data_IF_083541431311
#
_entry.id   IF_083541431311
#
_cell.length_a   1.000
_cell.length_b   1.000
_cell.length_c   1.000
_cell.angle_alpha   90.00
_cell.angle_beta   90.00
_cell.angle_gamma   90.00
#
_symmetry.space_group_name_H-M   'P 1'
#
loop_
_entity.id
_entity.type
_entity.pdbx_description
1 polymer ?
#
# COMPACT_ATOMS: atom_id res chain seq x y z
N UNK A 1 -22.66 -36.07 -39.56
CA UNK A 1 -21.32 -35.48 -39.26
C UNK A 1 -21.29 -34.36 -39.52
N UNK A 2 -22.28 -32.88 -39.79
CA UNK A 2 -22.60 -31.75 -40.33
C UNK A 2 -22.84 -31.19 -38.93
N UNK A 3 -23.61 -31.82 -37.89
CA UNK A 3 -23.87 -31.40 -36.35
C UNK A 3 -22.72 -30.97 -35.74
N UNK A 4 -21.96 -32.13 -35.75
CA UNK A 4 -20.81 -32.54 -35.33
C UNK A 4 -19.49 -31.15 -35.45
N UNK A 5 -19.68 -31.08 -36.27
CA UNK A 5 -18.46 -30.01 -37.15
C UNK A 5 -18.96 -28.88 -36.17
N UNK A 6 -20.65 -28.47 -36.59
CA UNK A 6 -20.91 -27.19 -35.82
C UNK A 6 -20.37 -27.16 -34.43
N UNK A 7 -20.78 -27.74 -33.71
CA UNK A 7 -20.25 -27.74 -31.98
C UNK A 7 -18.96 -27.68 -32.01
N UNK A 8 -18.45 -28.30 -32.94
CA UNK A 8 -17.08 -28.02 -32.85
C UNK A 8 -16.43 -26.85 -33.12
N UNK A 9 -17.20 -25.98 -34.16
CA UNK A 9 -17.02 -24.40 -34.57
C UNK A 9 -17.18 -23.75 -33.60
N UNK A 10 -18.35 -23.83 -33.01
CA UNK A 10 -18.97 -23.21 -31.35
C UNK A 10 -18.31 -23.48 -30.60
N UNK A 11 -17.59 -24.12 -30.31
CA UNK A 11 -16.51 -24.56 -29.26
C UNK A 11 -14.93 -23.94 -29.58
N UNK A 12 -14.99 -24.07 -30.64
CA UNK A 12 -13.33 -23.33 -30.98
C UNK A 12 -13.53 -21.89 -30.83
N UNK A 13 -14.69 -21.63 -31.58
CA UNK A 13 -14.70 -19.85 -31.30
C UNK A 13 -14.99 -19.27 -29.92
N UNK A 14 -15.67 -20.10 -28.89
CA UNK A 14 -15.76 -19.99 -27.73
C UNK A 14 -14.42 -19.88 -26.93
N UNK A 15 -13.54 -21.02 -27.14
CA UNK A 15 -12.14 -21.30 -26.74
C UNK A 15 -11.22 -19.46 -27.17
N UNK A 16 -11.31 -19.25 -28.73
CA UNK A 16 -10.76 -18.44 -29.32
C UNK A 16 -10.97 -16.93 -27.94
N UNK A 17 -12.47 -16.52 -27.90
CA UNK A 17 -12.62 -15.63 -27.45
C UNK A 17 -12.39 -16.02 -25.93
N UNK A 18 -12.48 -17.03 -25.18
CA UNK A 18 -11.66 -16.90 -24.05
C UNK A 18 -10.28 -16.51 -23.43
N UNK A 19 -9.60 -17.13 -24.90
CA UNK A 19 -8.49 -16.60 -24.61
C UNK A 19 -7.67 -15.51 -24.92
N UNK A 20 -8.76 -14.44 -25.24
CA UNK A 20 -8.55 -13.18 -25.74
C UNK A 20 -8.66 -12.04 -24.55
N UNK A 21 -9.43 -13.30 -23.70
CA UNK A 21 -10.64 -12.22 -22.62
C UNK A 21 -9.96 -12.45 -20.85
N UNK A 22 -9.57 -13.75 -21.11
CA UNK A 22 -8.99 -14.13 -19.64
C UNK A 22 -7.92 -13.78 -18.88
N UNK A 23 -7.92 -13.48 -18.25
CA UNK A 23 -6.84 -12.62 -17.78
C UNK A 23 -5.65 -13.37 -17.13
N UNK A 24 -4.50 -12.89 -17.81
CA UNK A 24 -3.49 -13.39 -17.69
C UNK A 24 -2.35 -13.54 -16.07
N UNK A 25 -1.73 -14.27 -15.07
CA UNK A 25 -1.39 -14.20 -13.99
C UNK A 25 -0.71 -15.35 -13.84
N UNK A 26 0.72 -15.11 -13.31
CA UNK A 26 1.44 -16.42 -13.55
C UNK A 26 0.99 -17.43 -11.89
N UNK A 27 -0.05 -16.40 -10.77
CA UNK A 27 0.05 -17.40 -9.99
C UNK A 27 -1.79 -17.00 -9.36
N UNK A 28 -2.59 -17.32 -8.99
CA UNK A 28 -3.80 -17.54 -8.33
C UNK A 28 -3.24 -16.76 -7.29
N UNK A 29 -4.08 -15.42 -6.46
CA UNK A 29 -4.18 -14.52 -5.48
C UNK A 29 -4.05 -15.50 -4.48
N UNK A 30 -3.41 -16.14 -3.48
CA UNK A 30 -3.44 -17.15 -2.68
C UNK A 30 -3.12 -16.59 -1.38
N UNK A 31 -2.45 -15.16 -1.69
CA UNK A 31 -1.88 -14.76 -0.08
C UNK A 31 -3.18 -14.05 0.27
N UNK A 32 -2.93 -14.09 1.86
CA UNK A 32 -3.92 -13.60 2.50
C UNK A 32 -4.41 -11.85 2.34
N UNK A 33 -5.35 -11.45 2.32
CA UNK A 33 -5.40 -9.88 2.38
C UNK A 33 -4.83 -9.36 3.50
N UNK A 34 -4.35 -8.20 3.00
CA UNK A 34 -3.47 -7.63 4.17
C UNK A 34 -3.95 -5.82 3.99
N UNK A 35 -3.89 -5.15 4.98
CA UNK A 35 -3.79 -3.76 4.98
C UNK A 35 -2.90 -3.16 6.13
N UNK A 36 -2.31 -2.28 4.99
CA UNK A 36 -1.11 -2.04 6.50
C UNK A 36 -1.38 0.10 6.90
N UNK A 37 -0.95 0.27 8.31
CA UNK A 37 -1.33 1.65 8.76
C UNK A 37 0.10 1.68 8.54
N UNK A 38 0.76 3.29 8.06
CA UNK A 38 1.48 3.48 8.52
C UNK A 38 1.60 5.04 8.60
N UNK A 39 2.20 5.19 10.01
CA UNK A 39 2.31 6.56 10.62
C UNK A 39 4.05 7.23 10.82
N UNK A 40 4.33 8.31 10.66
CA UNK A 40 5.19 9.05 11.05
C UNK A 40 5.69 9.95 12.38
N UNK A 41 6.15 9.82 13.39
CA UNK A 41 6.55 10.69 14.47
C UNK A 41 8.47 11.07 14.60
N UNK A 42 8.18 12.41 13.78
CA UNK A 42 9.47 12.63 13.65
C UNK A 42 10.20 13.13 15.13
N UNK A 43 11.91 12.30 15.19
CA UNK A 43 11.92 12.69 16.29
C UNK A 43 12.17 11.63 17.75
N UNK A 44 10.64 10.86 17.38
CA UNK A 44 10.65 9.96 18.20
C UNK A 44 11.45 8.38 18.72
N UNK A 45 11.72 8.15 19.96
CA UNK A 45 12.19 6.71 19.83
C UNK A 45 11.92 5.88 19.37
N UNK A 46 11.78 4.54 19.13
CA UNK A 46 11.04 3.32 18.76
C UNK A 46 10.45 3.08 19.82
N UNK A 47 10.86 3.06 21.72
CA UNK A 47 9.85 3.18 22.70
C UNK A 47 8.88 4.40 23.03
N UNK A 48 9.04 5.55 22.83
CA UNK A 48 8.41 6.47 22.77
C UNK A 48 6.88 6.23 21.37
N UNK A 49 7.47 5.62 20.20
CA UNK A 49 6.66 5.76 19.67
C UNK A 49 5.43 4.38 19.71
N UNK A 50 6.23 3.63 20.17
CA UNK A 50 5.40 2.45 20.92
C UNK A 50 4.80 2.44 21.60
N UNK A 51 4.82 3.20 22.55
CA UNK A 51 3.96 3.58 23.62
C UNK A 51 2.54 4.82 23.07
N UNK A 52 3.08 5.64 22.79
CA UNK A 52 2.31 6.87 22.33
C UNK A 52 1.57 6.67 20.92
N UNK A 53 1.87 5.56 20.21
CA UNK A 53 1.11 5.86 19.06
C UNK A 53 0.73 4.11 18.60
N UNK A 54 1.76 3.23 18.53
CA UNK A 54 1.44 2.14 17.79
C UNK A 54 0.35 1.31 18.97
N UNK A 55 0.93 1.35 20.20
CA UNK A 55 0.01 0.59 21.27
C UNK A 55 -2.04 0.77 20.79
N UNK A 56 -1.90 2.37 21.01
CA UNK A 56 -2.98 3.09 20.59
C UNK A 56 -3.66 3.17 19.84
N UNK A 57 -3.18 2.88 18.76
CA UNK A 57 -3.93 2.19 17.72
C UNK A 57 -4.38 0.72 17.49
N UNK A 58 -3.26 0.08 18.44
CA UNK A 58 -3.69 -1.76 17.78
C UNK A 58 -4.89 -1.82 18.96
N UNK A 59 -4.76 -1.21 20.34
CA UNK A 59 -6.12 -1.44 21.27
C UNK A 59 -7.28 -0.75 20.60
N UNK A 60 -7.63 -0.33 19.47
CA UNK A 60 -8.66 0.03 18.36
C UNK A 60 -9.01 -0.69 17.31
N UNK A 61 -7.61 -1.55 17.21
CA UNK A 61 -8.09 -2.54 16.16
C UNK A 61 -9.03 -3.92 16.56
N UNK A 62 -9.65 -3.82 17.41
CA UNK A 62 -10.56 -4.44 17.68
C UNK A 62 -12.07 -4.94 17.23
N UNK A 63 -12.58 -6.20 16.47
CA UNK A 63 -14.24 -6.53 16.23
C UNK A 63 -13.42 -6.37 14.07
N UNK A 64 -13.04 -6.14 14.19
CA UNK A 64 -12.67 -6.39 12.04
C UNK A 64 -13.01 -7.69 12.22
N UNK A 65 -13.58 -8.06 10.87
CA UNK A 65 -14.21 -9.21 10.14
C UNK A 65 -12.85 -9.72 9.85
N UNK A 66 -13.03 -10.73 9.92
CA UNK A 66 -11.84 -11.93 9.01
C UNK A 66 -10.41 -11.66 9.45
N UNK A 67 -10.60 -10.77 10.16
CA UNK A 67 -9.05 -10.52 11.52
C UNK A 67 -8.39 -11.87 11.51
N UNK A 68 -6.93 -11.80 11.26
CA UNK A 68 -6.25 -13.24 11.46
C UNK A 68 -4.85 -13.10 12.40
N UNK A 69 -4.60 -12.36 12.18
CA UNK A 69 -3.26 -11.36 13.26
C UNK A 69 -3.23 -9.83 12.84
N UNK A 70 -2.43 -9.33 13.65
CA UNK A 70 -1.66 -8.26 13.00
C UNK A 70 -0.07 -8.22 13.89
N UNK A 71 0.58 -7.72 12.99
CA UNK A 71 2.05 -7.22 13.29
C UNK A 71 2.64 -5.66 12.92
N UNK A 72 3.51 -5.31 14.03
CA UNK A 72 3.66 -4.01 14.73
C UNK A 72 4.94 -3.93 14.54
N UNK A 73 5.36 -3.16 13.81
CA UNK A 73 6.79 -2.63 13.88
C UNK A 73 7.34 -1.16 14.17
N UNK A 74 8.03 -0.91 15.00
CA UNK A 74 8.21 0.37 15.46
C UNK A 74 9.78 1.02 15.85
N UNK A 75 10.52 1.84 14.38
CA UNK A 75 11.86 2.17 14.31
C UNK A 75 12.29 3.23 14.82
N UNK A 76 13.49 3.42 15.09
CA UNK A 76 14.07 4.48 16.10
C UNK A 76 14.33 5.76 14.79
N UNK A 77 13.64 5.85 14.10
CA UNK A 77 13.55 6.29 12.88
C UNK A 77 12.06 7.49 13.16
N UNK A 78 10.96 6.92 13.74
CA UNK A 78 10.26 7.12 14.20
C UNK A 78 8.98 6.69 13.25
N UNK A 79 9.49 5.90 12.38
CA UNK A 79 8.58 5.25 11.84
C UNK A 79 8.06 4.19 12.26
N UNK A 80 6.05 3.92 11.76
CA UNK A 80 5.71 2.91 12.46
C UNK A 80 5.09 2.05 11.00
N UNK A 81 4.73 0.78 11.34
CA UNK A 81 3.75 -0.06 10.26
C UNK A 81 3.30 -1.24 11.00
N UNK A 82 2.00 -0.98 11.04
CA UNK A 82 0.78 -1.95 11.49
C UNK A 82 0.63 -2.66 10.08
N UNK A 83 0.90 -3.90 10.29
CA UNK A 83 0.03 -4.53 9.31
C UNK A 83 -0.65 -5.98 10.12
N UNK A 84 -1.80 -5.33 9.22
CA UNK A 84 -3.52 -6.62 9.73
C UNK A 84 -3.33 -7.31 8.25
N UNK A 85 -3.37 -9.15 8.57
CA UNK A 85 -3.76 -9.82 7.94
C UNK A 85 -4.84 -10.57 8.21
N UNK A 86 -5.77 -10.51 7.11
CA UNK A 86 -7.05 -11.41 7.35
C UNK A 86 -7.13 -12.39 6.41
N UNK A 87 -8.34 -13.22 7.04
CA UNK A 87 -8.51 -14.77 6.30
C UNK A 87 -8.79 -14.18 4.82
N UNK A 88 -8.61 -15.91 4.51
CA UNK A 88 -8.57 -15.56 2.89
C UNK A 88 -10.20 -15.71 2.33
N UNK A 89 -10.11 -15.37 1.10
CA UNK A 89 -11.55 -14.89 0.99
C UNK A 89 -12.38 -13.62 1.73
N UNK A 90 -11.22 -12.81 2.65
CA UNK A 90 -11.65 -11.78 2.90
C UNK A 90 -12.67 -10.48 1.74
N UNK A 91 -13.23 -9.85 1.82
CA UNK A 91 -13.19 -8.60 0.29
C UNK A 91 -11.73 -7.89 1.63
N UNK A 92 -10.47 -7.53 0.23
CA UNK A 92 -9.77 -6.17 0.89
C UNK A 92 -9.99 -5.18 0.88
N UNK A 93 -11.26 -4.30 0.14
CA UNK A 93 -12.03 -3.13 0.13
C UNK A 93 -12.55 -2.56 1.50
N UNK A 94 -13.80 -3.82 1.27
CA UNK A 94 -13.96 -4.12 3.31
C UNK A 94 -13.46 -3.90 4.73
N UNK A 95 -12.36 -5.08 4.08
CA UNK A 95 -11.20 -4.73 5.52
C UNK A 95 -10.90 -3.49 5.83
N UNK A 96 -9.83 -2.46 4.40
CA UNK A 96 -9.58 -1.12 4.80
C UNK A 96 -10.44 -0.30 4.92
N UNK A 97 -11.64 -0.76 4.75
CA UNK A 97 -12.57 0.77 5.41
C UNK A 97 -12.70 0.27 6.84
N UNK A 98 -12.83 -1.24 6.92
CA UNK A 98 -13.25 -1.54 8.64
C UNK A 98 -12.07 -0.80 9.54
N UNK A 99 -10.78 -1.47 9.00
CA UNK A 99 -9.38 -0.48 9.57
C UNK A 99 -9.73 0.66 9.87
N UNK A 100 -9.76 1.57 8.59
CA UNK A 100 -10.08 2.85 8.48
C UNK A 100 -11.04 3.43 9.57
N UNK A 101 -12.28 3.26 9.87
CA UNK A 101 -12.97 3.26 10.50
C UNK A 101 -12.43 3.32 12.30
N UNK A 102 -11.98 1.91 11.92
CA UNK A 102 -11.46 1.84 13.71
C UNK A 102 -10.13 2.93 14.45
N UNK A 103 -9.09 3.17 13.17
CA UNK A 103 -8.41 3.86 13.23
C UNK A 103 -9.04 5.72 13.25
N UNK A 104 -9.86 5.58 12.51
CA UNK A 104 -10.42 7.47 13.02
C UNK A 104 -11.02 7.38 14.34
N UNK A 105 -11.12 6.15 15.06
CA UNK A 105 -11.24 6.49 16.68
C UNK A 105 -10.10 6.81 17.14
N UNK A 106 -9.11 6.38 16.77
CA UNK A 106 -7.99 6.75 17.85
C UNK A 106 -6.81 7.39 17.47
N UNK A 107 -7.78 8.36 16.04
CA UNK A 107 -6.58 9.51 15.65
C UNK A 107 -6.61 10.67 17.18
N UNK A 108 -8.23 10.92 17.21
CA UNK A 108 -7.66 12.18 18.33
C UNK A 108 -6.87 11.40 19.22
N UNK A 109 -6.47 10.30 19.65
CA UNK A 109 -5.69 10.08 21.17
C UNK A 109 -4.23 10.28 20.61
N UNK A 110 -3.83 10.41 19.55
CA UNK A 110 -2.52 10.08 19.00
C UNK A 110 -1.87 11.69 18.80
N UNK A 111 -0.68 11.71 19.34
CA UNK A 111 -0.17 13.05 19.16
C UNK A 111 -0.40 13.73 18.30
N UNK A 112 -0.37 15.05 18.38
CA UNK A 112 -0.01 16.14 17.29
C UNK A 112 0.59 16.01 16.00
N UNK A 113 1.72 16.30 16.41
CA UNK A 113 2.64 15.71 15.45
C UNK A 113 2.37 14.62 14.61
N UNK A 114 2.31 13.63 14.85
CA UNK A 114 2.03 12.37 14.34
C UNK A 114 0.02 12.84 13.03
N UNK A 115 -0.74 13.04 13.51
CA UNK A 115 -1.75 13.83 13.04
C UNK A 115 -1.35 14.62 11.97
N UNK A 116 -0.61 15.30 12.20
CA UNK A 116 0.15 16.41 11.04
C UNK A 116 0.71 15.71 9.50
N UNK A 117 1.38 14.93 10.51
CA UNK A 117 2.40 14.27 9.16
C UNK A 117 1.30 12.64 8.19
N UNK A 118 -0.04 12.97 8.43
CA UNK A 118 -1.13 12.09 7.98
C UNK A 118 -0.47 10.80 8.20
N UNK A 119 -1.61 9.57 8.39
CA UNK A 119 -1.68 8.45 8.84
C UNK A 119 -2.29 7.50 7.63
N UNK A 120 -1.45 6.99 6.65
CA UNK A 120 -1.83 6.58 5.65
C UNK A 120 -2.31 4.88 5.60
N UNK A 121 -3.15 4.64 5.05
CA UNK A 121 -4.39 3.19 5.46
C UNK A 121 -4.20 2.74 4.14
N UNK A 122 -3.11 1.34 3.18
CA UNK A 122 -3.05 0.87 2.38
C UNK A 122 -3.31 -0.61 2.21
N UNK A 123 -3.59 -1.00 0.92
CA UNK A 123 -3.84 -2.21 0.73
C UNK A 123 -2.52 -2.76 0.85
N UNK A 124 -2.33 -3.78 1.80
CA UNK A 124 -0.81 -4.30 1.31
C UNK A 124 -0.68 -5.88 0.53
N UNK A 125 0.25 -5.65 -0.59
CA UNK A 125 0.81 -6.79 -1.28
C UNK A 125 2.18 -6.94 -1.12
N UNK A 126 2.60 -8.17 -0.30
CA UNK A 126 3.58 -8.36 -0.15
C UNK A 126 4.45 -8.13 -1.73
N UNK A 127 5.24 -6.95 -1.94
CA UNK A 127 6.22 -6.78 -3.32
C UNK A 127 6.21 -5.98 -3.49
N UNK A 128 7.38 -5.51 -4.53
CA UNK A 128 6.98 -4.65 -5.37
C UNK A 128 6.89 -4.92 -6.85
N UNK A 129 6.32 -4.62 -7.53
CA UNK A 129 5.74 -5.09 -8.85
C UNK A 129 6.73 -4.67 -9.73
N UNK A 130 7.29 -3.67 -9.51
CA UNK A 130 7.93 -2.22 -10.59
C UNK A 130 9.04 -1.72 -9.58
N UNK A 131 10.54 -1.32 -10.42
CA UNK A 131 11.08 -0.44 -9.74
C UNK A 131 11.64 0.33 -10.69
N UNK A 132 11.00 1.77 -11.03
CA UNK A 132 11.44 2.61 -11.55
C UNK A 132 12.62 3.66 -11.53
N UNK A 133 13.82 3.67 -11.73
CA UNK A 133 15.02 4.36 -11.89
C UNK A 133 15.10 5.77 -12.55
N UNK A 134 15.01 6.55 -11.60
CA UNK A 134 15.52 7.65 -12.73
C UNK A 134 17.08 7.85 -12.18
N UNK A 135 17.66 8.22 -13.41
CA UNK A 135 18.98 8.86 -13.66
C UNK A 135 19.44 10.16 -14.24
N UNK A 136 19.82 11.03 -14.32
CA UNK A 136 20.50 12.18 -14.80
C UNK A 136 22.03 11.75 -15.58
N UNK A 137 21.95 11.98 -16.87
CA UNK A 137 22.76 11.83 -17.89
C UNK A 137 24.23 12.50 -17.77
N UNK A 138 24.11 13.48 -17.10
CA UNK A 138 25.11 14.89 -17.10
C UNK A 138 25.44 15.04 -15.79
N UNK A 139 25.20 14.17 -14.74
CA UNK A 139 25.09 14.52 -13.51
C UNK A 139 24.74 16.08 -12.77
N UNK A 140 23.78 16.42 -13.91
CA UNK A 140 23.28 18.22 -13.62
C UNK A 140 22.18 18.10 -12.36
N UNK A 141 21.71 16.66 -12.26
CA UNK A 141 20.82 16.90 -11.11
C UNK A 141 21.09 15.88 -9.88
N UNK A 142 21.28 16.19 -8.78
CA UNK A 142 21.93 15.81 -7.87
C UNK A 142 20.54 14.89 -7.27
N UNK A 143 20.13 13.44 -6.24
CA UNK A 143 19.91 12.51 -5.98
C UNK A 143 18.23 13.64 -5.16
N UNK A 144 18.59 14.44 -4.55
CA UNK A 144 17.31 15.44 -3.91
C UNK A 144 16.84 15.51 -5.02
N UNK A 145 17.33 16.42 -6.26
CA UNK A 145 16.27 17.20 -7.09
C UNK A 145 15.39 16.36 -7.69
N UNK A 146 16.20 14.61 -7.98
CA UNK A 146 15.29 14.21 -8.69
C UNK A 146 13.88 13.59 -7.59
N UNK A 147 14.39 13.29 -6.59
CA UNK A 147 13.42 12.99 -6.14
C UNK A 147 12.20 13.71 -5.61
N UNK A 148 12.83 15.27 -5.81
CA UNK A 148 11.63 16.48 -5.69
C UNK A 148 10.71 16.44 -7.17
N UNK A 149 11.20 16.38 -8.20
CA UNK A 149 10.78 16.07 -9.59
C UNK A 149 10.18 14.67 -9.04
N UNK A 150 10.30 13.68 -9.18
CA UNK A 150 9.52 12.61 -8.82
C UNK A 150 8.20 12.32 -8.13
N UNK A 151 8.24 13.09 -7.14
CA UNK A 151 7.51 13.90 -5.96
C UNK A 151 6.13 14.37 -6.35
N UNK A 152 6.65 15.35 -7.24
CA UNK A 152 5.85 16.57 -7.48
C UNK A 152 5.35 16.44 -9.23
N UNK A 153 5.80 15.34 -10.04
CA UNK A 153 5.49 15.30 -11.16
C UNK A 153 4.86 14.21 -11.86
N UNK A 154 5.38 12.83 -10.85
CA UNK A 154 5.41 11.62 -11.16
C UNK A 154 4.81 11.02 -10.21
N UNK A 155 4.70 11.00 -9.05
CA UNK A 155 4.25 9.88 -7.94
C UNK A 155 2.47 10.05 -7.61
N UNK A 156 1.99 11.46 -8.16
CA UNK A 156 0.36 11.43 -8.04
C UNK A 156 -0.21 10.84 -8.84
N UNK A 157 0.35 11.21 -10.61
CA UNK A 157 -0.03 10.75 -11.88
C UNK A 157 -0.04 8.86 -11.59
N UNK A 158 1.36 8.16 -11.25
CA UNK A 158 1.21 7.00 -11.06
C UNK A 158 0.27 6.42 -9.89
N UNK A 159 0.22 7.16 -9.26
CA UNK A 159 -0.39 7.02 -7.70
C UNK A 159 -2.57 6.69 -7.69
N UNK A 160 -2.54 7.33 -9.19
CA UNK A 160 -3.91 7.07 -9.63
C UNK A 160 -4.22 6.29 -10.95
N UNK A 161 -3.17 5.31 -11.47
CA UNK A 161 -3.35 4.52 -12.63
C UNK A 161 -3.88 3.26 -11.71
N UNK A 162 -4.96 2.67 -12.39
CA UNK A 162 -5.36 1.43 -12.01
C UNK A 162 -4.82 0.01 -11.64
N UNK A 163 -4.90 -0.32 -10.98
CA UNK A 163 -4.04 -1.27 -10.43
C UNK A 163 -2.96 -1.05 -9.68
N UNK A 164 -1.95 0.70 -9.32
CA UNK A 164 -1.34 0.25 -8.21
C UNK A 164 -2.22 0.74 -6.99
N UNK A 165 -1.35 -0.08 -6.32
CA UNK A 165 -1.58 0.05 -4.45
C UNK A 165 -1.18 0.99 -4.10
N UNK A 166 0.38 0.87 -4.28
CA UNK A 166 1.63 1.69 -3.73
C UNK A 166 2.19 2.52 -4.23
N UNK A 167 2.87 4.08 -4.27
CA UNK A 167 3.51 4.06 -4.80
C UNK A 167 4.63 4.80 -3.60
N UNK A 168 6.12 4.16 -3.78
CA UNK A 168 7.07 4.53 -3.09
C UNK A 168 7.93 5.28 -3.61
N UNK A 169 8.34 6.03 -2.93
CA UNK A 169 9.53 7.52 -3.37
C UNK A 169 10.68 6.96 -2.79
N UNK A 170 12.03 7.14 -3.39
CA UNK A 170 13.29 6.72 -2.93
C UNK A 170 14.05 7.72 -2.96
N UNK A 171 13.51 8.59 -1.31
CA UNK A 171 13.75 9.93 -1.55
C UNK A 171 12.98 11.19 -0.82
N UNK A 172 13.55 12.47 -0.66
CA UNK A 172 12.41 13.08 -0.18
C UNK A 172 12.54 14.13 -1.30
N UNK A 173 11.11 14.68 -1.10
CA UNK A 173 10.97 16.33 -2.25
C UNK A 173 11.94 16.88 -0.94
N UNK A 174 12.33 18.23 -1.58
CA UNK A 174 12.41 19.32 -1.29
C UNK A 174 11.25 20.15 0.60
N UNK A 175 12.63 20.32 1.54
CA UNK A 175 11.75 20.90 2.13
C UNK A 175 12.71 22.21 2.80
N UNK A 176 12.03 23.12 3.18
CA UNK A 176 12.56 24.09 3.85
C UNK A 176 13.58 24.05 4.69
N UNK A 177 14.70 24.29 4.91
CA UNK A 177 15.52 23.93 6.23
C UNK A 177 16.22 24.97 6.89
N UNK A 178 15.67 25.56 8.02
CA UNK A 178 16.49 26.09 8.45
C UNK A 178 17.23 25.79 9.81
N UNK A 179 18.63 25.93 9.37
CA UNK A 179 19.76 25.81 10.52
C UNK A 179 20.37 26.97 10.97
N UNK A 180 19.96 26.86 12.75
CA UNK A 180 20.61 27.94 13.03
C UNK A 180 21.93 27.78 14.35
#
# INVERSE_FOLDING_TARGET
>A
PVFAWVIAIVIMLAGALAIFNLPVAQYPAIAPPAVTIQATYPGASAETLQDSVTQVIEQRMTGLDGFRYMKSTSDSTGRLRIELTFEPGTNPDIAQVQVQNKLSLAVPLLPDAVQRQGIQVTKSSAGYLLVIAFTAVDGAYSSTELADFITTNVQDTMSRVNGVGEVQVFGSPYAMRLWL
#
